data_IF_766788859459
#
_entry.id   IF_766788859459
#
_cell.length_a   1.000
_cell.length_b   1.000
_cell.length_c   1.000
_cell.angle_alpha   90.00
_cell.angle_beta   90.00
_cell.angle_gamma   90.00
#
_symmetry.space_group_name_H-M   'P 1'
#
loop_
_entity.id
_entity.type
_entity.pdbx_description
1 polymer ?
#
# COMPACT_ATOMS: atom_id res chain seq x y z
N UNK A 1 -20.64 12.21 -17.82
CA UNK A 1 -21.84 11.57 -16.65
C UNK A 1 -20.18 11.22 -15.31
N UNK A 2 -20.58 11.86 -14.15
CA UNK A 2 -19.81 11.45 -13.21
C UNK A 2 -19.75 10.26 -13.07
N UNK A 3 -18.32 9.46 -12.85
CA UNK A 3 -18.22 8.00 -12.29
C UNK A 3 -18.97 7.68 -10.93
N UNK A 4 -19.87 6.90 -10.81
CA UNK A 4 -19.89 6.57 -9.21
C UNK A 4 -19.21 5.82 -8.67
N UNK A 5 -19.39 5.57 -7.58
CA UNK A 5 -18.67 4.73 -7.29
C UNK A 5 -18.10 2.95 -6.92
N UNK A 6 -19.49 2.68 -7.11
CA UNK A 6 -19.76 1.08 -7.38
C UNK A 6 -18.89 0.67 -8.88
N UNK A 7 -19.21 1.96 -9.72
CA UNK A 7 -18.29 2.02 -11.00
C UNK A 7 -16.67 1.80 -11.23
N UNK A 8 -16.38 3.07 -10.40
CA UNK A 8 -14.82 2.92 -10.49
C UNK A 8 -14.54 2.04 -9.93
N UNK A 9 -14.99 1.07 -8.60
CA UNK A 9 -14.63 -0.15 -7.87
C UNK A 9 -14.20 -0.99 -9.02
N UNK A 10 -15.36 -1.24 -9.71
CA UNK A 10 -15.62 -2.52 -10.60
C UNK A 10 -14.63 -2.31 -11.81
N UNK A 11 -14.36 -0.97 -12.15
CA UNK A 11 -13.39 -0.48 -13.23
C UNK A 11 -11.83 -0.77 -13.14
N UNK A 12 -11.83 -0.21 -11.33
CA UNK A 12 -10.70 0.04 -10.97
C UNK A 12 -9.96 -2.24 -10.33
N UNK A 13 -10.96 -2.92 -10.14
CA UNK A 13 -10.76 -3.96 -9.92
C UNK A 13 -11.11 -5.25 -11.05
N UNK A 14 -11.03 -5.20 -12.31
CA UNK A 14 -10.86 -5.35 -13.57
C UNK A 14 -9.35 -5.22 -13.84
N UNK A 15 -9.24 -3.78 -13.95
CA UNK A 15 -7.50 -3.63 -13.74
C UNK A 15 -6.70 -4.19 -13.21
N UNK A 16 -6.99 -4.74 -11.94
CA UNK A 16 -6.36 -5.81 -10.69
C UNK A 16 -5.83 -4.69 -9.87
N UNK A 17 -6.59 -3.48 -9.96
CA UNK A 17 -5.71 -2.47 -8.57
C UNK A 17 -7.27 -1.90 -7.80
N UNK A 18 -7.23 -2.72 -6.78
CA UNK A 18 -8.95 -2.07 -6.30
C UNK A 18 -8.82 -0.85 -5.50
N UNK A 19 -9.86 -0.13 -5.26
CA UNK A 19 -9.76 0.93 -4.62
C UNK A 19 -9.57 0.73 -3.16
N UNK A 20 -8.52 1.76 -2.25
CA UNK A 20 -8.52 1.63 -0.86
C UNK A 20 -9.36 2.90 -0.33
N UNK A 21 -9.82 3.26 -0.71
CA UNK A 21 -10.36 4.96 -0.23
C UNK A 21 -10.60 5.95 -0.89
N UNK A 22 -11.16 6.71 0.12
CA UNK A 22 -11.38 8.47 -1.31
C UNK A 22 -11.57 9.30 0.07
N UNK A 23 -11.34 10.43 -0.66
CA UNK A 23 -11.55 11.69 0.37
C UNK A 23 -11.65 12.73 -0.32
N UNK A 24 -12.29 13.87 0.29
CA UNK A 24 -12.71 15.36 -0.50
C UNK A 24 -11.37 16.14 0.02
N UNK A 25 -10.34 16.37 -0.97
CA UNK A 25 -9.05 17.33 -0.20
C UNK A 25 -9.01 18.43 0.76
N UNK A 26 -8.92 19.03 1.83
CA UNK A 26 -8.29 20.12 2.12
C UNK A 26 -7.47 20.79 1.51
N UNK A 27 -6.75 22.32 2.06
CA UNK A 27 -5.63 22.66 1.68
C UNK A 27 -4.32 21.79 2.18
N UNK A 28 -4.35 21.64 3.53
CA UNK A 28 -3.55 21.03 4.09
C UNK A 28 -2.95 19.44 4.06
N UNK A 29 -3.95 18.85 3.03
CA UNK A 29 -4.01 17.81 2.55
C UNK A 29 -2.55 17.44 1.51
N UNK A 30 -2.35 18.63 1.00
CA UNK A 30 -1.18 18.60 0.25
C UNK A 30 -1.32 17.92 -1.44
N UNK A 31 -2.51 17.79 -1.51
CA UNK A 31 -3.30 17.05 -3.15
C UNK A 31 -3.18 18.18 -3.88
N UNK A 32 -2.37 17.91 -5.23
CA UNK A 32 -2.11 18.32 -6.40
C UNK A 32 -3.65 18.95 -6.79
N UNK A 33 -3.50 20.09 -7.80
CA UNK A 33 -4.59 20.13 -8.53
C UNK A 33 -4.60 19.16 -9.56
N UNK A 34 -6.34 18.52 -10.12
CA UNK A 34 -6.15 17.53 -11.18
C UNK A 34 -6.14 18.57 -12.06
N UNK A 35 -5.04 18.33 -13.11
CA UNK A 35 -5.01 19.08 -14.52
C UNK A 35 -4.83 20.78 -14.01
N UNK A 36 -5.61 21.78 -14.50
CA UNK A 36 -5.83 23.20 -14.78
C UNK A 36 -6.63 23.54 -13.24
N UNK A 37 -7.37 22.68 -12.91
CA UNK A 37 -8.77 22.38 -11.55
C UNK A 37 -8.36 21.77 -10.52
N UNK A 38 -8.87 22.70 -9.28
CA UNK A 38 -8.53 22.44 -8.06
C UNK A 38 -9.07 21.02 -7.82
N UNK A 39 -8.21 19.98 -6.84
CA UNK A 39 -8.65 18.59 -6.45
C UNK A 39 -10.28 18.57 -6.02
N UNK A 40 -11.31 18.30 -6.69
CA UNK A 40 -12.08 18.08 -5.58
C UNK A 40 -12.41 16.86 -5.24
N UNK A 41 -11.52 15.63 -5.51
CA UNK A 41 -11.55 14.19 -4.67
C UNK A 41 -10.26 13.66 -4.87
N UNK A 42 -9.59 13.37 -3.97
CA UNK A 42 -8.79 11.80 -4.04
C UNK A 42 -9.19 10.78 -3.95
N UNK A 43 -8.70 9.76 -4.55
CA UNK A 43 -9.13 8.03 -4.63
C UNK A 43 -8.06 7.29 -4.45
N UNK A 44 -7.41 6.24 -3.73
CA UNK A 44 -6.61 5.74 -3.15
C UNK A 44 -6.95 4.64 -3.90
N UNK A 45 -5.57 4.23 -4.38
CA UNK A 45 -5.58 2.73 -4.93
C UNK A 45 -4.52 1.96 -4.61
N UNK A 46 -4.38 0.41 -4.57
CA UNK A 46 -3.48 -0.80 -3.99
C UNK A 46 -4.26 -1.83 -3.97
N UNK A 47 -3.35 -2.98 -2.94
CA UNK A 47 -3.98 -3.92 -2.07
C UNK A 47 -4.35 -4.27 -1.34
N UNK A 48 -5.33 -4.82 -0.80
CA UNK A 48 -5.85 -5.80 0.03
C UNK A 48 -6.29 -7.13 -0.22
N UNK A 49 -5.85 -7.89 -0.02
CA UNK A 49 -6.08 -9.74 -0.85
C UNK A 49 -5.51 -9.79 -2.05
N UNK A 50 -5.51 -10.58 -3.20
CA UNK A 50 -4.78 -11.04 -3.66
C UNK A 50 -4.81 -10.55 -5.00
N UNK A 51 -5.64 -9.69 -5.30
CA UNK A 51 -6.30 -9.57 -6.67
C UNK A 51 -5.26 -9.17 -7.44
N UNK A 52 -4.46 -7.53 -7.16
CA UNK A 52 -3.35 -6.50 -7.57
C UNK A 52 -2.61 -7.94 -7.67
N UNK A 53 -1.42 -8.78 -6.95
CA UNK A 53 -0.61 -9.77 -7.28
C UNK A 53 -1.00 -10.57 -8.62
N UNK A 54 -2.24 -10.88 -8.73
CA UNK A 54 -2.77 -12.19 -9.37
C UNK A 54 -2.86 -11.18 -10.83
N UNK A 55 -3.26 -10.18 -10.98
CA UNK A 55 -3.32 -9.42 -11.88
C UNK A 55 -1.66 -8.89 -12.71
N UNK A 56 -0.45 -8.81 -11.77
CA UNK A 56 0.31 -8.23 -12.10
C UNK A 56 1.77 -9.85 -12.39
N UNK A 57 1.26 -10.86 -11.24
CA UNK A 57 1.83 -12.17 -11.97
C UNK A 57 1.21 -12.63 -13.56
N UNK A 58 0.58 -12.16 -14.12
CA UNK A 58 0.10 -12.77 -15.45
C UNK A 58 0.71 -11.87 -16.26
N UNK A 59 0.42 -10.39 -15.64
CA UNK A 59 1.53 -9.57 -16.76
C UNK A 59 2.91 -9.68 -17.13
N UNK A 60 3.43 -10.73 -15.56
CA UNK A 60 5.20 -10.98 -16.27
C UNK A 60 5.13 -12.77 -16.49
N UNK A 61 4.25 -13.07 -16.71
CA UNK A 61 4.39 -14.70 -17.63
C UNK A 61 4.81 -13.96 -19.02
N UNK A 62 4.53 -13.11 -19.50
CA UNK A 62 5.15 -12.48 -21.13
C UNK A 62 6.31 -11.06 -20.57
N UNK A 63 6.75 -10.94 -19.43
CA UNK A 63 7.42 -10.05 -19.22
C UNK A 63 8.05 -9.96 -17.97
N UNK A 64 9.14 -11.26 -17.60
CA UNK A 64 9.01 -11.48 -16.18
C UNK A 64 10.21 -10.67 -15.54
N UNK A 65 10.73 -9.49 -16.26
CA UNK A 65 11.16 -8.73 -15.69
C UNK A 65 10.77 -7.34 -14.98
N UNK A 66 9.20 -7.64 -15.94
CA UNK A 66 8.80 -6.02 -14.98
C UNK A 66 8.81 -5.98 -13.99
N UNK A 67 8.90 -5.02 -13.31
CA UNK A 67 9.03 -4.40 -12.35
C UNK A 67 7.10 -4.20 -12.02
N UNK A 68 7.16 -3.84 -10.50
CA UNK A 68 5.81 -3.80 -9.72
C UNK A 68 5.06 -2.02 -9.80
N UNK A 69 6.15 -1.48 -9.88
CA UNK A 69 6.04 0.22 -9.86
C UNK A 69 6.17 0.57 -11.67
N UNK A 70 6.57 -0.54 -12.51
CA UNK A 70 6.27 0.00 -14.09
C UNK A 70 5.31 -0.46 -14.21
N UNK A 71 4.56 -1.38 -14.13
CA UNK A 71 3.33 -1.99 -13.97
C UNK A 71 2.23 -1.40 -13.30
N UNK A 72 2.28 -0.84 -12.29
CA UNK A 72 1.73 0.33 -11.52
C UNK A 72 1.28 1.48 -11.80
N UNK A 73 2.50 2.41 -13.09
CA UNK A 73 2.24 3.14 -13.48
C UNK A 73 1.61 3.29 -14.89
N UNK A 74 1.95 2.39 -15.59
CA UNK A 74 0.89 1.57 -16.87
C UNK A 74 -0.61 1.22 -16.56
N UNK A 75 -0.85 0.42 -15.34
CA UNK A 75 -2.09 0.45 -15.35
C UNK A 75 -2.71 1.79 -14.63
N UNK A 76 -2.57 2.64 -14.30
CA UNK A 76 -3.11 3.44 -13.21
C UNK A 76 -3.41 5.05 -14.24
N UNK A 77 -2.23 5.04 -15.27
CA UNK A 77 -1.85 6.28 -16.05
C UNK A 77 -3.23 5.72 -17.27
N UNK A 78 -3.51 4.54 -17.54
CA UNK A 78 -4.39 4.44 -18.67
C UNK A 78 -5.87 4.54 -18.03
N UNK A 79 -6.11 4.24 -16.59
CA UNK A 79 -7.21 4.64 -15.80
C UNK A 79 -7.45 6.09 -15.53
N UNK A 80 -6.40 6.82 -15.37
CA UNK A 80 -6.49 7.96 -15.60
C UNK A 80 -6.91 8.61 -16.58
N UNK A 81 -6.26 8.91 -17.58
CA UNK A 81 -6.88 8.71 -18.99
C UNK A 81 -7.76 8.49 -19.21
N UNK A 82 -8.38 7.79 -18.89
CA UNK A 82 -10.09 7.31 -19.00
C UNK A 82 -11.38 8.04 -18.20
N UNK A 83 -10.54 8.14 -17.10
CA UNK A 83 -11.04 8.62 -16.26
C UNK A 83 -11.30 10.12 -16.14
N UNK A 84 -10.26 10.97 -16.90
CA UNK A 84 -10.34 12.20 -16.90
C UNK A 84 -9.82 12.90 -15.22
N UNK A 85 -8.79 12.12 -14.69
CA UNK A 85 -8.08 12.02 -13.57
C UNK A 85 -6.52 12.16 -14.08
N UNK A 86 -5.98 12.86 -12.55
CA UNK A 86 -4.22 12.81 -12.44
C UNK A 86 -3.81 11.40 -11.53
N UNK A 87 -2.99 11.03 -12.40
CA UNK A 87 -2.60 9.99 -11.20
C UNK A 87 -1.17 10.60 -10.55
N UNK A 88 -1.21 9.94 -9.36
CA UNK A 88 -0.03 10.60 -8.47
C UNK A 88 0.17 8.77 -8.01
N UNK A 89 1.82 8.48 -7.86
CA UNK A 89 2.37 7.70 -7.04
C UNK A 89 3.43 7.71 -6.14
N UNK A 90 3.87 6.76 -4.58
CA UNK A 90 3.97 7.04 -3.79
C UNK A 90 5.61 6.91 -3.96
N UNK A 91 6.31 6.12 -5.34
CA UNK A 91 7.45 6.06 -6.07
C UNK A 91 8.35 7.33 -6.81
N UNK A 92 7.60 8.13 -6.92
CA UNK A 92 7.79 9.38 -7.53
C UNK A 92 7.94 10.74 -6.77
N UNK A 93 9.02 11.31 -6.52
CA UNK A 93 9.97 11.81 -6.36
C UNK A 93 11.61 12.37 -6.48
N UNK A 94 12.18 13.04 -5.24
CA UNK A 94 11.20 13.68 -4.10
C UNK A 94 11.31 15.21 -5.01
N UNK A 95 10.00 15.74 -4.33
CA UNK A 95 9.43 15.67 -3.30
C UNK A 95 8.49 14.07 -3.21
N UNK A 96 8.28 13.57 -2.17
CA UNK A 96 7.23 12.39 -2.43
C UNK A 96 5.75 12.80 -1.93
N UNK A 97 4.86 12.29 -2.43
CA UNK A 97 3.71 12.21 -1.72
C UNK A 97 3.18 11.74 -0.62
N UNK A 98 2.59 12.25 0.53
CA UNK A 98 2.18 11.89 1.44
C UNK A 98 1.19 11.12 1.46
N UNK A 99 1.80 9.60 1.48
CA UNK A 99 0.25 8.42 1.06
C UNK A 99 -0.10 8.18 2.06
N UNK A 100 1.04 7.87 3.24
CA UNK A 100 0.49 7.70 4.51
C UNK A 100 -0.39 8.42 5.15
N UNK A 101 -0.31 9.75 4.74
CA UNK A 101 -1.16 10.60 6.00
C UNK A 101 -2.75 10.73 5.10
N UNK A 102 -2.70 11.01 3.56
CA UNK A 102 -3.67 10.47 2.82
C UNK A 102 -4.25 9.40 3.12
N UNK A 103 -3.79 7.87 3.00
CA UNK A 103 -4.40 6.97 3.55
C UNK A 103 -5.22 6.57 4.99
N UNK A 104 -4.59 8.06 6.33
CA UNK A 104 -5.57 7.97 7.52
C UNK A 104 -6.41 8.63 6.83
N UNK A 105 -6.90 9.36 5.89
CA UNK A 105 -8.04 10.21 5.58
C UNK A 105 -8.95 9.20 5.06
N UNK A 106 -8.53 8.41 4.48
CA UNK A 106 -9.92 7.85 3.18
C UNK A 106 -9.67 6.00 3.81
N UNK A 107 -9.09 5.83 4.85
CA UNK A 107 -9.33 3.88 5.04
C UNK A 107 -9.21 4.04 6.46
N UNK A 108 -9.41 2.99 7.39
CA UNK A 108 -9.69 3.14 8.86
C UNK A 108 -7.89 2.43 9.37
N UNK A 109 -7.18 3.36 9.15
CA UNK A 109 -5.68 2.37 9.17
C UNK A 109 -4.69 3.61 10.02
N UNK A 110 -3.99 3.13 10.87
CA UNK A 110 -3.30 3.39 12.39
C UNK A 110 -1.83 2.92 11.72
N UNK A 111 -0.72 4.00 12.59
CA UNK A 111 0.39 3.53 12.24
C UNK A 111 0.87 2.13 14.07
N UNK A 112 1.37 1.63 12.89
CA UNK A 112 1.92 0.63 13.79
C UNK A 112 3.48 0.30 14.35
N UNK A 113 3.89 -0.25 15.12
CA UNK A 113 5.09 -0.30 16.19
C UNK A 113 6.18 -0.71 14.79
N UNK A 114 5.70 -0.84 13.64
CA UNK A 114 6.85 -1.57 12.35
C UNK A 114 7.20 -0.40 11.53
N UNK A 115 6.56 1.12 11.67
CA UNK A 115 6.43 2.18 10.93
C UNK A 115 5.72 2.12 9.71
N UNK A 116 4.97 0.96 9.15
CA UNK A 116 4.12 1.05 8.64
C UNK A 116 2.52 1.13 8.83
N UNK A 117 1.35 1.74 7.93
CA UNK A 117 0.34 1.75 8.60
C UNK A 117 -0.47 0.10 8.86
N UNK A 118 -1.52 -0.19 10.26
CA UNK A 118 -2.16 -1.64 9.79
C UNK A 118 -3.70 -0.91 9.88
N UNK A 119 -4.28 -2.17 9.32
CA UNK A 119 -5.61 -2.31 8.75
C UNK A 119 -6.13 -2.80 9.86
N UNK A 120 -7.43 -2.91 10.41
CA UNK A 120 -8.25 -3.76 11.46
C UNK A 120 -8.41 -5.12 10.82
N UNK A 121 -8.92 -5.23 9.42
CA UNK A 121 -9.57 -6.09 8.84
C UNK A 121 -7.84 -6.67 8.30
N UNK A 122 -7.06 -6.27 7.29
CA UNK A 122 -5.97 -6.84 6.63
C UNK A 122 -5.02 -7.12 7.24
N UNK A 123 -4.92 -6.43 8.69
CA UNK A 123 -3.19 -6.03 9.64
C UNK A 123 -2.62 -5.61 9.16
N UNK A 124 -1.12 -5.93 9.09
CA UNK A 124 -0.25 -5.31 8.36
C UNK A 124 0.00 -5.72 6.30
N UNK A 125 -1.23 -6.24 6.28
CA UNK A 125 -0.97 -6.60 4.63
C UNK A 125 -1.88 -6.45 3.93
N UNK A 126 -1.84 -4.94 3.39
CA UNK A 126 -2.46 -4.41 2.53
C UNK A 126 -0.95 -3.32 1.90
N UNK A 127 -1.67 -2.77 1.05
CA UNK A 127 -0.94 -1.49 0.69
C UNK A 127 -1.27 -0.72 -0.24
N UNK A 128 -0.79 0.63 -0.43
CA UNK A 128 -0.96 2.04 -1.61
C UNK A 128 0.22 1.86 -2.71
N UNK A 129 -0.53 2.06 -3.87
CA UNK A 129 0.52 1.90 -4.51
C UNK A 129 -0.05 2.98 -6.09
N UNK A 130 -1.02 3.79 -5.83
CA UNK A 130 -1.43 5.06 -6.57
C UNK A 130 -2.41 6.03 -5.93
N UNK A 131 -2.79 7.12 -6.73
CA UNK A 131 -4.17 7.96 -6.08
C UNK A 131 -4.33 8.50 -7.88
N UNK A 132 -5.63 8.60 -8.05
CA UNK A 132 -6.42 9.25 -8.52
C UNK A 132 -7.02 10.92 -8.06
N UNK A 133 -6.39 11.46 -8.47
CA UNK A 133 -7.02 13.15 -8.26
C UNK A 133 -8.02 13.28 -9.45
N UNK A 134 -9.05 13.60 -8.73
CA UNK A 134 -10.39 14.40 -9.93
C UNK A 134 -10.49 15.77 -9.46
N UNK A 135 -10.54 16.36 -10.48
CA UNK A 135 -11.77 17.39 -10.45
C UNK A 135 -13.00 17.61 -9.90
N UNK A 136 -13.59 16.75 -9.98
CA UNK A 136 -14.79 16.60 -9.21
C UNK A 136 -14.72 16.25 -7.75
N UNK A 137 -15.92 16.31 -7.40
CA UNK A 137 -16.92 15.88 -5.70
C UNK A 137 -17.64 15.03 -6.08
N UNK A 138 -17.00 14.12 -6.18
CA UNK A 138 -17.02 11.85 -6.50
C UNK A 138 -18.17 12.13 -4.99
N UNK A 139 -19.43 11.05 -5.07
CA UNK A 139 -19.76 10.77 -3.84
C UNK A 139 -18.95 9.10 -3.16
N UNK A 140 -18.80 9.01 -2.38
CA UNK A 140 -18.14 8.60 -1.58
C UNK A 140 -18.59 7.54 -0.78
N UNK A 141 -18.13 6.68 -0.21
CA UNK A 141 -18.84 5.41 0.71
C UNK A 141 -18.85 6.06 2.14
N UNK A 142 -18.94 6.47 3.15
CA UNK A 142 -19.07 6.93 4.84
C UNK A 142 -17.25 5.67 5.01
N UNK A 143 -16.54 6.55 5.05
CA UNK A 143 -15.06 5.54 5.78
C UNK A 143 -15.73 5.33 6.75
N UNK A 144 -14.99 4.01 7.08
CA UNK A 144 -15.52 3.19 8.46
C UNK A 144 -14.15 3.92 9.47
N UNK A 145 -14.79 3.83 10.80
CA UNK A 145 -13.95 4.23 11.72
C UNK A 145 -13.67 3.28 12.67
N UNK A 146 -12.87 2.38 12.45
CA UNK A 146 -12.62 1.30 13.50
C UNK A 146 -11.02 1.64 13.82
N UNK A 147 -10.98 1.78 15.84
CA UNK A 147 -9.77 1.25 16.30
C UNK A 147 -8.63 1.07 15.79
N UNK A 148 -7.50 1.28 16.23
CA UNK A 148 -6.23 0.78 16.14
C UNK A 148 -6.45 -0.54 16.70
N UNK A 149 -6.20 -1.46 15.85
CA UNK A 149 -5.79 -3.12 16.71
C UNK A 149 -4.34 -3.19 17.34
N UNK A 150 -3.13 -2.25 17.76
CA UNK A 150 -2.40 -1.84 18.16
C UNK A 150 -2.50 -1.49 19.89
N UNK A 151 -3.84 -0.82 19.79
CA UNK A 151 -4.35 -0.29 20.62
C UNK A 151 -4.60 -1.13 22.30
N UNK A 152 -5.31 -2.64 21.82
CA UNK A 152 -5.47 -3.62 22.67
C UNK A 152 -4.67 -4.62 22.23
N UNK A 153 -3.64 -4.22 21.49
CA UNK A 153 -2.18 -5.57 21.65
C UNK A 153 -1.31 -5.79 22.36
N UNK A 154 -1.20 -6.26 23.42
CA UNK A 154 -0.35 -6.25 24.94
C UNK A 154 0.54 -6.78 24.66
N UNK A 155 0.40 -7.94 24.26
CA UNK A 155 1.82 -9.13 23.73
C UNK A 155 3.08 -8.38 22.61
N UNK A 156 2.43 -7.00 21.98
CA UNK A 156 3.50 -6.75 20.81
C UNK A 156 4.36 -7.29 19.98
N UNK A 157 3.92 -8.74 19.73
CA UNK A 157 4.89 -9.79 19.03
C UNK A 157 5.49 -9.44 17.74
N UNK A 158 5.15 -8.53 16.85
CA UNK A 158 5.66 -7.65 16.31
C UNK A 158 7.08 -7.11 16.35
N UNK A 159 7.35 -6.74 17.46
CA UNK A 159 8.59 -5.99 18.00
C UNK A 159 9.90 -7.10 18.61
N UNK A 160 9.32 -8.35 19.07
CA UNK A 160 10.24 -9.24 19.81
C UNK A 160 10.69 -10.13 17.91
N UNK A 161 9.92 -10.65 17.33
CA UNK A 161 10.59 -11.68 16.84
C UNK A 161 11.12 -10.80 15.22
N UNK A 162 11.50 -9.92 15.44
CA UNK A 162 12.70 -9.82 14.39
C UNK A 162 14.43 -10.18 15.15
N UNK A 163 15.00 -10.96 14.57
CA UNK A 163 16.09 -11.84 14.72
C UNK A 163 16.98 -10.93 15.05
N UNK A 164 17.18 -9.53 14.72
CA UNK A 164 18.48 -8.53 14.90
C UNK A 164 17.54 -7.73 15.70
N UNK A 165 16.31 -7.43 16.06
CA UNK A 165 15.51 -5.96 16.72
C UNK A 165 15.79 -4.76 16.15
N UNK A 166 15.79 -4.66 14.96
CA UNK A 166 15.79 -3.97 13.83
C UNK A 166 14.46 -2.86 14.10
N UNK A 167 13.51 -3.49 14.88
CA UNK A 167 12.18 -1.80 15.09
C UNK A 167 12.54 -1.88 16.05
N UNK A 168 12.46 -0.53 17.08
CA UNK A 168 11.42 -0.20 17.85
C UNK A 168 10.34 0.49 17.91
N UNK A 169 9.74 1.35 19.06
CA UNK A 169 8.70 2.47 18.51
C UNK A 169 9.01 3.47 17.73
N UNK A 170 8.72 3.68 16.55
CA UNK A 170 8.48 4.77 15.42
C UNK A 170 9.82 4.67 14.77
N UNK A 171 10.89 3.51 14.51
CA UNK A 171 11.78 3.29 14.13
C UNK A 171 12.38 1.97 13.23
N UNK A 172 13.15 1.97 12.15
CA UNK A 172 13.52 1.03 11.71
C UNK A 172 15.41 1.39 11.50
N UNK A 173 15.76 0.29 11.95
CA UNK A 173 17.29 -0.07 11.42
C UNK A 173 17.32 -1.02 10.28
N UNK A 174 17.49 -0.10 9.44
CA UNK A 174 17.33 -0.51 7.88
C UNK A 174 18.95 -1.40 7.71
N UNK A 175 19.86 -0.58 8.28
CA UNK A 175 21.00 -1.22 8.08
C UNK A 175 21.54 -2.82 8.41
N UNK A 176 20.64 -2.84 9.92
CA UNK A 176 20.83 -4.54 10.66
C UNK A 176 20.10 -5.24 9.54
N UNK A 177 18.75 -4.56 9.57
CA UNK A 177 17.63 -5.58 8.96
C UNK A 177 18.49 -6.07 7.19
N UNK A 178 19.32 -5.11 6.62
CA UNK A 178 19.44 -5.53 4.99
C UNK A 178 21.40 -6.52 5.33
N UNK A 179 21.94 -5.89 6.77
CA UNK A 179 23.00 -6.81 6.77
C UNK A 179 22.76 -8.50 6.90
N UNK A 180 21.42 -8.97 7.82
CA UNK A 180 20.84 -10.07 8.31
C UNK A 180 20.38 -10.51 6.75
N UNK A 181 19.33 -10.00 6.25
CA UNK A 181 19.06 -10.46 4.94
C UNK A 181 20.10 -11.03 3.89
N UNK A 182 21.57 -10.30 4.32
CA UNK A 182 22.50 -11.05 3.51
C UNK A 182 23.43 -12.19 3.66
N UNK A 183 22.55 -12.36 5.08
CA UNK A 183 23.30 -13.80 5.77
C UNK A 183 22.81 -14.88 5.57
N UNK A 184 23.16 -16.38 5.65
CA UNK A 184 22.25 -17.15 5.18
C UNK A 184 21.27 -17.72 6.40
N UNK A 185 21.79 -17.15 7.57
CA UNK A 185 20.72 -16.95 8.89
C UNK A 185 19.28 -16.21 8.71
N UNK A 186 19.61 -15.22 6.96
CA UNK A 186 18.11 -14.24 6.96
C UNK A 186 17.57 -15.26 5.59
N UNK A 187 17.73 -16.60 5.60
CA UNK A 187 16.93 -16.84 4.59
C UNK A 187 15.27 -16.83 5.01
N UNK A 188 14.83 -17.10 5.82
CA UNK A 188 13.77 -17.15 6.47
C UNK A 188 13.17 -16.02 5.96
N UNK A 189 13.59 -15.01 6.61
CA UNK A 189 13.08 -13.28 6.13
C UNK A 189 13.10 -12.78 4.31
N UNK A 190 13.75 -13.24 4.23
CA UNK A 190 14.00 -13.43 2.90
C UNK A 190 12.83 -14.22 1.83
N UNK A 191 12.72 -15.31 2.26
CA UNK A 191 11.57 -16.31 1.64
C UNK A 191 10.27 -16.11 2.12
N UNK A 192 10.33 -16.10 3.18
CA UNK A 192 9.04 -15.78 4.37
C UNK A 192 8.52 -14.86 4.46
N UNK A 193 9.29 -13.61 3.84
CA UNK A 193 8.69 -12.35 4.06
C UNK A 193 9.81 -11.90 5.85
N UNK A 194 9.15 -10.21 6.04
CA UNK A 194 9.61 -10.10 7.52
C UNK A 194 8.76 -10.86 8.35
N UNK A 195 9.56 -11.37 9.21
CA UNK A 195 9.18 -11.93 10.53
C UNK A 195 8.30 -11.24 11.72
N UNK A 196 8.75 -10.00 11.84
CA UNK A 196 8.31 -8.98 12.75
C UNK A 196 6.46 -8.91 12.24
N UNK A 197 6.54 -8.57 10.56
CA UNK A 197 4.99 -7.99 10.28
C UNK A 197 4.17 -9.77 9.88
N UNK A 198 5.24 -11.04 9.72
CA UNK A 198 4.16 -12.12 10.18
C UNK A 198 3.74 -12.48 11.37
N UNK A 199 4.54 -12.03 12.51
CA UNK A 199 4.06 -12.02 13.89
C UNK A 199 2.76 -11.21 14.40
N UNK A 200 2.46 -10.55 13.53
CA UNK A 200 1.12 -9.62 14.12
C UNK A 200 0.16 -10.69 14.26
N UNK A 201 -1.20 -10.90 15.00
CA UNK A 201 -2.42 -11.52 15.11
C UNK A 201 -3.01 -11.07 13.98
N UNK A 202 -3.05 -9.96 13.91
CA UNK A 202 -4.33 -9.35 13.02
C UNK A 202 -3.93 -9.40 11.37
N UNK A 203 -5.10 -9.84 10.75
CA UNK A 203 -5.06 -9.90 9.35
C UNK A 203 -4.65 -11.38 8.81
N UNK A 204 -4.20 -11.95 9.72
CA UNK A 204 -3.66 -13.54 9.19
C UNK A 204 -3.95 -14.54 8.31
N UNK A 205 -5.10 -14.57 7.70
CA UNK A 205 -5.79 -14.82 6.61
C UNK A 205 -5.63 -14.15 4.90
N UNK A 206 -4.88 -12.76 5.25
CA UNK A 206 -4.70 -12.08 4.44
C UNK A 206 -3.37 -11.81 4.15
N UNK A 207 -2.11 -12.91 5.10
CA UNK A 207 -0.79 -12.91 4.42
C UNK A 207 -0.66 -13.16 3.10
N UNK A 208 0.46 -12.15 2.47
CA UNK A 208 0.45 -12.66 0.98
C UNK A 208 1.19 -13.99 0.86
N UNK A 209 0.67 -14.39 -0.27
CA UNK A 209 1.23 -15.67 -1.19
C UNK A 209 2.90 -16.02 -1.12
N UNK A 210 3.67 -16.42 -1.20
CA UNK A 210 5.28 -16.76 -0.97
C UNK A 210 6.03 -16.03 -2.02
N UNK A 211 5.01 -15.90 -3.15
CA UNK A 211 5.50 -15.48 -4.49
C UNK A 211 5.95 -13.85 -4.56
N UNK A 212 4.83 -13.64 -3.60
CA UNK A 212 4.78 -12.00 -3.38
C UNK A 212 5.79 -11.50 -2.39
N UNK A 213 5.75 -12.43 -1.39
CA UNK A 213 6.51 -11.98 0.08
C UNK A 213 7.94 -11.77 -0.38
N UNK A 214 8.48 -13.19 -1.09
CA UNK A 214 9.77 -13.10 -1.80
C UNK A 214 9.84 -11.72 -2.68
N UNK A 215 8.87 -11.41 -3.54
CA UNK A 215 8.99 -10.18 -4.16
C UNK A 215 9.69 -9.08 -3.89
N UNK A 216 9.01 -8.77 -2.86
CA UNK A 216 8.62 -7.48 -2.19
C UNK A 216 9.82 -7.57 -1.21
N UNK A 217 10.75 -8.91 -0.25
CA UNK A 217 11.91 -9.06 -0.07
C UNK A 217 12.99 -8.79 -0.57
N UNK A 218 13.04 -9.23 -1.73
CA UNK A 218 13.98 -9.04 -2.86
C UNK A 218 14.23 -7.33 -3.23
N UNK A 219 12.98 -6.75 -4.19
CA UNK A 219 12.79 -5.72 -4.15
C UNK A 219 13.62 -4.66 -3.03
N UNK A 220 13.15 -5.09 -1.78
CA UNK A 220 13.51 -4.15 -0.54
C UNK A 220 14.96 -4.17 -0.37
N UNK A 221 15.44 -5.46 -0.35
CA UNK A 221 16.88 -5.78 -0.51
C UNK A 221 17.46 -5.10 -1.31
N UNK A 222 17.14 -4.88 -2.74
CA UNK A 222 17.96 -4.21 -3.64
C UNK A 222 17.90 -2.86 -3.79
N UNK A 223 16.92 -2.08 -2.65
CA UNK A 223 17.22 -0.65 -2.70
C UNK A 223 17.63 0.01 -1.61
N UNK A 224 17.49 -0.84 0.04
CA UNK A 224 18.54 0.00 0.76
C UNK A 224 19.74 -0.34 0.50
#
# INVERSE_FOLDING_TARGET
MLIGWPALSARCDRAGIPLRGGFHPRDDDGVPPAGDLPAGTLVLLGNAGPSMWRAFSRAREDAPELALDDWTSTVVSALAAELDATALFPFTGPPYWPFQRWAQRADPVHPSPLGILIHPRFGLWHGYRAALVFAERLSLPPREDLPSPCASCADRPCLHACPVSAFSPGSYDVAACVGHLDAQAGAPCVTGGCLSRRACPVGGEHIYPEEQRRFHMRAFRLAA
#
